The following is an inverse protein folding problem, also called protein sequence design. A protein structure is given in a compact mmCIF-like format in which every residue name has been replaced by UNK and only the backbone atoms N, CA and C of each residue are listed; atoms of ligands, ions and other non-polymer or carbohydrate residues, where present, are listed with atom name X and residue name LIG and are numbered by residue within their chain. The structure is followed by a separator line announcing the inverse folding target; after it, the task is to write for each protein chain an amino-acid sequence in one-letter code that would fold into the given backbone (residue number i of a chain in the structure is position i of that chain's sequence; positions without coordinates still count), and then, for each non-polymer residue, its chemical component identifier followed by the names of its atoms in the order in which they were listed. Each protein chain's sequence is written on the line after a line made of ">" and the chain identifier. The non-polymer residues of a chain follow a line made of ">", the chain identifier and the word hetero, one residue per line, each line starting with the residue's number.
data_IF_342139124714
#
_entry.id   IF_342139124714
#
_cell.length_a   1.000
_cell.length_b   1.000
_cell.length_c   1.000
_cell.angle_alpha   90.00
_cell.angle_beta   90.00
_cell.angle_gamma   90.00
#
_symmetry.space_group_name_H-M   'P 1'
#
loop_
_entity.id
_entity.type
_entity.pdbx_description
1 polymer ?
#
# COMPACT_ATOMS: atom_id res chain seq x y z
N UNK A 1 -71.75 -52.49 -52.77
CA UNK A 1 -71.56 -52.71 -50.99
C UNK A 1 -70.15 -52.94 -50.94
N UNK A 2 -69.41 -52.26 -50.33
CA UNK A 2 -69.33 -51.34 -49.12
C UNK A 2 -67.99 -51.35 -48.10
N UNK A 3 -67.66 -49.81 -47.94
CA UNK A 3 -66.83 -49.34 -46.63
C UNK A 3 -65.69 -49.77 -47.04
N UNK A 4 -64.18 -49.50 -46.61
CA UNK A 4 -63.60 -48.21 -45.87
C UNK A 4 -62.41 -47.93 -45.92
N UNK A 5 -61.30 -46.82 -45.92
CA UNK A 5 -61.33 -46.00 -45.38
C UNK A 5 -60.38 -45.91 -43.84
N UNK A 6 -58.92 -44.97 -44.05
CA UNK A 6 -57.88 -44.63 -43.04
C UNK A 6 -56.80 -45.40 -42.72
N UNK A 7 -55.63 -45.11 -43.98
CA UNK A 7 -54.58 -44.96 -43.28
C UNK A 7 -53.62 -43.83 -43.24
N UNK A 8 -53.82 -42.75 -42.21
CA UNK A 8 -53.52 -41.82 -41.47
C UNK A 8 -54.12 -41.28 -40.10
N UNK A 9 -52.64 -41.80 -39.52
CA UNK A 9 -53.00 -41.13 -37.39
C UNK A 9 -51.65 -41.66 -37.27
N UNK A 10 -50.83 -42.13 -37.70
CA UNK A 10 -49.50 -42.89 -36.80
C UNK A 10 -48.74 -41.60 -36.80
N UNK A 11 -48.44 -41.16 -38.15
CA UNK A 11 -46.94 -40.10 -38.05
C UNK A 11 -47.05 -38.43 -37.45
N UNK A 12 -48.28 -38.23 -37.30
CA UNK A 12 -48.63 -37.21 -37.12
C UNK A 12 -48.19 -37.01 -35.72
N UNK A 13 -48.18 -38.06 -35.01
CA UNK A 13 -48.50 -37.84 -33.65
C UNK A 13 -46.60 -37.62 -33.18
N UNK A 14 -45.81 -38.09 -33.62
CA UNK A 14 -44.58 -38.51 -33.48
C UNK A 14 -43.72 -37.20 -33.90
N UNK A 15 -43.97 -36.32 -35.05
CA UNK A 15 -43.67 -35.32 -35.48
C UNK A 15 -43.98 -34.33 -34.08
N UNK A 16 -45.41 -34.06 -33.93
CA UNK A 16 -45.71 -33.26 -32.99
C UNK A 16 -45.66 -33.32 -31.33
N UNK A 17 -44.58 -34.25 -31.19
CA UNK A 17 -43.93 -34.08 -29.66
C UNK A 17 -43.17 -34.15 -29.87
N UNK A 18 -41.96 -33.95 -31.34
CA UNK A 18 -41.00 -33.37 -30.98
C UNK A 18 -40.49 -31.77 -31.30
N UNK A 19 -41.51 -31.16 -32.06
CA UNK A 19 -41.65 -29.91 -32.03
C UNK A 19 -42.43 -29.50 -30.70
N UNK A 20 -42.72 -29.68 -29.56
CA UNK A 20 -43.29 -28.87 -28.19
C UNK A 20 -42.19 -29.19 -27.61
N UNK A 21 -41.19 -30.22 -27.75
CA UNK A 21 -39.47 -30.52 -26.76
C UNK A 21 -38.70 -29.55 -27.16
N UNK A 22 -38.84 -29.48 -28.63
CA UNK A 22 -37.75 -27.90 -29.10
C UNK A 22 -38.24 -26.59 -28.79
N UNK A 23 -39.66 -26.52 -28.34
CA UNK A 23 -40.11 -25.12 -27.91
C UNK A 23 -40.17 -24.68 -26.83
N UNK A 24 -40.17 -26.02 -25.80
CA UNK A 24 -39.75 -26.03 -24.17
C UNK A 24 -37.97 -25.68 -24.32
N UNK A 25 -37.39 -26.37 -24.57
CA UNK A 25 -35.68 -26.30 -23.97
C UNK A 25 -35.14 -24.65 -24.84
N UNK A 26 -35.90 -24.20 -25.93
CA UNK A 26 -35.13 -22.96 -26.19
C UNK A 26 -36.11 -22.13 -25.19
N UNK A 27 -37.43 -21.79 -24.89
CA UNK A 27 -38.04 -21.31 -23.44
C UNK A 27 -37.35 -20.91 -22.50
N UNK A 28 -36.57 -22.20 -21.94
CA UNK A 28 -35.66 -22.25 -20.73
C UNK A 28 -34.35 -21.59 -21.09
N UNK A 29 -33.42 -21.87 -22.00
CA UNK A 29 -32.40 -21.09 -22.21
C UNK A 29 -32.37 -19.43 -22.84
N UNK A 30 -33.85 -19.00 -22.85
CA UNK A 30 -33.39 -17.37 -23.12
C UNK A 30 -34.41 -17.27 -21.68
N UNK A 31 -34.20 -17.77 -20.69
CA UNK A 31 -35.05 -17.31 -19.58
C UNK A 31 -33.38 -17.31 -18.81
N UNK A 32 -32.70 -18.81 -18.70
CA UNK A 32 -31.42 -18.91 -18.40
C UNK A 32 -30.50 -17.54 -18.87
N UNK A 33 -29.99 -17.40 -19.90
CA UNK A 33 -29.53 -16.43 -20.75
C UNK A 33 -29.91 -14.83 -20.68
N UNK A 34 -31.10 -14.69 -20.07
CA UNK A 34 -31.22 -13.62 -19.40
C UNK A 34 -31.27 -13.12 -18.06
N UNK A 35 -31.16 -14.63 -17.27
CA UNK A 35 -30.66 -14.66 -15.51
C UNK A 35 -28.85 -14.28 -15.63
N UNK A 36 -28.57 -15.22 -16.61
CA UNK A 36 -26.69 -14.82 -16.66
C UNK A 36 -26.33 -13.32 -16.98
N UNK A 37 -27.46 -12.74 -17.88
CA UNK A 37 -26.85 -11.21 -18.24
C UNK A 37 -27.10 -10.21 -17.13
N UNK A 38 -28.27 -10.79 -16.08
CA UNK A 38 -28.75 -10.15 -15.36
C UNK A 38 -28.08 -10.15 -13.89
N UNK A 39 -27.34 -11.37 -13.73
CA UNK A 39 -26.01 -11.39 -12.60
C UNK A 39 -24.52 -10.73 -13.33
N UNK A 40 -24.60 -11.29 -14.76
CA UNK A 40 -22.89 -10.57 -15.24
C UNK A 40 -22.91 -9.35 -14.61
N UNK A 41 -24.01 -8.12 -15.10
CA UNK A 41 -24.34 -6.83 -15.06
C UNK A 41 -24.24 -6.29 -13.51
N UNK A 42 -25.21 -7.36 -12.73
CA UNK A 42 -24.78 -6.64 -11.34
C UNK A 42 -23.44 -7.11 -10.70
N UNK A 43 -22.70 -7.90 -11.52
CA UNK A 43 -21.71 -8.39 -10.61
C UNK A 43 -20.70 -6.87 -10.84
N UNK A 44 -20.71 -6.92 -12.13
CA UNK A 44 -19.85 -5.77 -12.92
C UNK A 44 -20.33 -4.43 -12.26
N UNK A 45 -21.37 -4.18 -11.94
CA UNK A 45 -21.87 -2.78 -11.21
C UNK A 45 -21.19 -2.90 -9.75
N UNK A 46 -20.92 -3.84 -9.50
CA UNK A 46 -20.40 -4.41 -7.61
C UNK A 46 -19.14 -4.17 -7.99
N UNK A 47 -18.59 -4.49 -9.11
CA UNK A 47 -16.92 -4.56 -9.21
C UNK A 47 -16.60 -3.23 -9.41
N UNK A 48 -17.30 -1.95 -10.05
CA UNK A 48 -17.63 -0.62 -10.52
C UNK A 48 -17.97 0.07 -9.25
N UNK A 49 -18.44 -0.28 -8.42
CA UNK A 49 -18.96 0.34 -7.32
C UNK A 49 -18.01 0.16 -5.91
N UNK A 50 -17.37 -1.54 -5.82
CA UNK A 50 -15.82 -1.44 -5.27
C UNK A 50 -14.88 -0.42 -6.11
N UNK A 51 -14.52 -0.53 -7.25
CA UNK A 51 -13.09 0.18 -7.98
C UNK A 51 -13.51 1.60 -7.34
N UNK A 52 -14.41 2.23 -7.58
CA UNK A 52 -14.88 3.79 -7.28
C UNK A 52 -14.50 4.14 -5.84
N UNK A 53 -15.00 2.63 -4.80
CA UNK A 53 -14.68 3.12 -3.57
C UNK A 53 -13.34 3.15 -2.78
N UNK A 54 -12.38 2.12 -3.58
CA UNK A 54 -10.98 2.41 -3.41
C UNK A 54 -10.39 3.10 -4.15
N UNK A 55 -10.61 3.84 -4.69
CA UNK A 55 -10.23 4.94 -5.70
C UNK A 55 -10.38 6.12 -4.76
N UNK A 56 -11.52 6.43 -4.01
CA UNK A 56 -11.72 7.57 -3.14
C UNK A 56 -10.88 7.21 -1.97
N UNK A 57 -10.49 5.83 -1.70
CA UNK A 57 -10.21 6.32 -0.64
C UNK A 57 -8.33 6.30 -0.48
N UNK A 58 -7.96 5.77 -1.55
CA UNK A 58 -7.20 6.31 -2.28
C UNK A 58 -6.40 7.46 -2.20
N UNK A 59 -7.43 8.15 -2.76
CA UNK A 59 -7.06 10.19 -2.33
C UNK A 59 -7.01 10.54 -1.62
N UNK A 60 -7.47 9.53 -0.43
CA UNK A 60 -7.90 10.16 0.90
C UNK A 60 -6.74 10.39 1.33
N UNK A 61 -6.52 9.20 1.46
CA UNK A 61 -4.52 8.79 1.84
C UNK A 61 -3.37 9.44 1.41
N UNK A 62 -3.69 9.91 0.14
CA UNK A 62 -2.66 10.78 -0.79
C UNK A 62 -2.59 11.83 -0.36
N UNK A 63 -3.92 12.44 -0.06
CA UNK A 63 -4.08 13.81 0.46
C UNK A 63 -3.43 13.98 1.90
N UNK A 64 -3.72 12.82 2.72
CA UNK A 64 -2.99 12.61 4.57
C UNK A 64 -2.12 12.84 4.37
N UNK A 65 -1.18 12.10 3.13
CA UNK A 65 0.33 12.13 3.22
C UNK A 65 0.72 13.53 3.31
N UNK A 66 -0.14 14.07 2.05
CA UNK A 66 0.54 15.22 1.08
C UNK A 66 0.17 16.44 2.58
N UNK A 67 -0.61 15.87 3.65
CA UNK A 67 -0.61 17.37 4.45
C UNK A 67 0.19 17.01 5.59
N UNK A 68 0.82 15.55 5.69
CA UNK A 68 1.96 14.78 6.30
C UNK A 68 3.29 15.92 6.02
N UNK A 69 3.78 15.76 4.70
CA UNK A 69 5.18 15.85 3.64
C UNK A 69 5.00 17.44 4.02
N UNK A 70 3.64 18.51 4.13
CA UNK A 70 3.72 19.54 4.39
C UNK A 70 4.03 19.89 6.07
N UNK A 71 3.18 19.35 6.71
CA UNK A 71 4.06 19.74 7.92
C UNK A 71 5.55 19.48 8.41
N UNK A 72 6.13 18.20 7.96
CA UNK A 72 7.36 17.73 7.69
C UNK A 72 8.00 19.18 7.41
N UNK A 73 7.78 19.59 6.65
CA UNK A 73 8.37 20.62 5.70
C UNK A 73 9.03 22.05 6.71
N UNK A 74 7.52 22.14 7.49
CA UNK A 74 7.44 22.91 8.37
C UNK A 74 7.50 23.11 9.83
N UNK A 75 8.22 22.01 10.14
CA UNK A 75 9.16 21.46 11.41
C UNK A 75 10.34 22.43 11.64
N UNK A 76 10.12 23.06 12.81
CA UNK A 76 11.53 23.58 13.06
C UNK A 76 12.81 22.63 12.85
N UNK A 77 13.52 23.56 12.01
CA UNK A 77 14.90 22.74 12.31
C UNK A 77 16.01 22.32 13.29
N UNK A 78 16.39 21.53 13.79
CA UNK A 78 16.99 21.44 15.31
C UNK A 78 18.43 21.51 14.83
N UNK A 79 19.26 22.64 15.47
CA UNK A 79 20.45 22.60 15.44
C UNK A 79 21.47 21.25 15.12
N UNK A 80 22.12 21.38 14.98
CA UNK A 80 23.41 20.11 15.04
C UNK A 80 24.23 20.15 16.34
N UNK A 81 23.86 18.72 17.05
CA UNK A 81 24.22 18.65 18.30
C UNK A 81 25.58 17.75 18.29
N UNK A 82 26.67 18.63 18.56
CA UNK A 82 28.29 18.38 18.79
C UNK A 82 28.90 17.50 20.43
N UNK A 83 29.41 16.97 20.15
CA UNK A 83 30.15 16.85 21.29
C UNK A 83 31.43 17.77 21.85
N UNK A 84 31.22 18.50 22.68
CA UNK A 84 32.55 19.24 22.92
C UNK A 84 33.61 18.49 24.35
N UNK A 85 34.93 17.90 23.64
CA UNK A 85 35.88 17.62 23.86
C UNK A 85 37.04 18.40 24.23
N UNK A 86 37.81 18.93 24.72
CA UNK A 86 38.18 19.94 24.77
C UNK A 86 38.85 21.99 24.42
N UNK A 87 39.61 22.05 24.17
CA UNK A 87 39.49 23.63 24.01
C UNK A 87 38.72 24.01 22.38
N UNK A 88 38.64 24.94 22.28
CA UNK A 88 38.05 25.14 20.54
C UNK A 88 39.20 25.48 19.58
N UNK A 89 40.73 25.68 20.08
CA UNK A 89 41.72 25.54 19.11
C UNK A 89 42.30 23.71 18.86
N UNK A 90 41.80 22.79 19.79
CA UNK A 90 42.30 21.60 19.67
C UNK A 90 41.09 20.89 18.74
N UNK A 91 39.34 21.65 18.95
CA UNK A 91 38.17 21.06 17.43
C UNK A 91 38.57 20.69 16.69
N UNK A 92 39.26 19.81 16.00
CA UNK A 92 39.70 19.66 14.71
C UNK A 92 38.27 19.13 14.03
N UNK A 93 37.77 19.65 13.38
CA UNK A 93 35.84 19.28 12.97
C UNK A 93 35.82 18.41 12.04
N UNK A 94 36.84 17.56 11.10
CA UNK A 94 37.09 16.61 10.89
C UNK A 94 37.22 15.13 11.56
N UNK A 95 37.22 15.47 12.82
CA UNK A 95 36.91 14.36 13.75
C UNK A 95 36.32 13.65 14.08
N UNK A 96 35.10 11.87 13.72
CA UNK A 96 34.32 11.91 13.90
C UNK A 96 33.87 11.69 15.17
N UNK A 97 34.43 11.63 16.61
CA UNK A 97 34.24 11.64 17.56
C UNK A 97 33.99 12.78 17.71
N UNK A 98 33.96 13.95 17.75
CA UNK A 98 33.43 15.30 17.66
C UNK A 98 32.57 15.65 17.04
N UNK A 99 31.80 15.41 16.12
CA UNK A 99 30.68 15.29 15.60
C UNK A 99 29.88 14.41 16.28
N UNK A 100 30.05 13.74 17.16
CA UNK A 100 28.46 13.23 18.22
C UNK A 100 28.62 13.84 19.12
N UNK A 101 27.14 13.93 19.66
CA UNK A 101 26.87 14.75 21.36
C UNK A 101 27.05 13.88 22.08
N UNK A 102 28.14 14.55 23.02
CA UNK A 102 28.16 14.39 24.58
C UNK A 102 27.56 15.27 25.54
N UNK A 103 27.42 14.74 27.16
CA UNK A 103 27.45 15.56 28.03
C UNK A 103 28.55 15.61 28.48
N UNK A 104 28.67 16.85 29.10
CA UNK A 104 29.53 17.19 29.68
C UNK A 104 29.90 17.40 30.96
N UNK A 105 30.60 16.73 31.15
CA UNK A 105 30.69 16.64 32.49
C UNK A 105 31.72 16.95 33.43
N UNK A 106 32.62 17.89 33.45
CA UNK A 106 33.62 18.29 33.85
C UNK A 106 33.50 19.40 35.10
N UNK A 107 33.62 19.55 36.15
CA UNK A 107 32.89 20.99 36.63
C UNK A 107 33.46 22.13 36.30
N UNK A 108 34.47 22.17 35.91
CA UNK A 108 34.92 23.78 35.36
C UNK A 108 34.43 23.83 33.94
N UNK A 109 33.44 22.94 33.87
CA UNK A 109 32.72 23.54 32.41
C UNK A 109 31.75 24.23 32.31
N UNK A 110 31.57 25.18 31.75
CA UNK A 110 30.40 26.33 31.30
C UNK A 110 30.71 26.15 29.82
N UNK A 111 28.88 25.87 29.36
CA UNK A 111 28.22 26.02 27.97
C UNK A 111 28.06 27.76 27.85
N UNK A 112 29.37 28.23 26.58
CA UNK A 112 29.11 29.20 26.26
C UNK A 112 28.59 29.18 25.00
N UNK A 113 27.95 30.18 24.33
CA UNK A 113 26.94 30.60 23.04
C UNK A 113 27.69 30.28 22.36
N UNK A 114 28.72 30.42 22.13
CA UNK A 114 29.69 29.48 20.56
C UNK A 114 30.05 28.14 20.38
N UNK A 115 29.84 27.68 21.76
CA UNK A 115 29.33 26.00 21.37
C UNK A 115 28.59 25.60 21.27
N UNK A 116 27.53 26.05 21.12
CA UNK A 116 26.04 25.83 20.37
C UNK A 116 25.28 25.58 21.20
N UNK A 117 24.38 24.31 20.95
CA UNK A 117 23.04 24.11 21.80
C UNK A 117 23.15 22.71 22.03
N UNK A 118 22.89 22.67 23.24
CA UNK A 118 22.85 21.41 24.21
C UNK A 118 21.29 20.80 23.55
N UNK A 119 21.09 19.47 23.57
CA UNK A 119 19.89 19.03 23.10
C UNK A 119 19.49 18.94 24.34
N UNK A 120 17.94 19.30 24.41
CA UNK A 120 17.05 19.46 25.20
C UNK A 120 15.65 18.42 25.20
N UNK A 121 14.95 18.55 26.08
CA UNK A 121 12.93 17.99 25.65
C UNK A 121 12.92 19.17 24.67
N UNK A 122 12.45 20.18 24.89
CA UNK A 122 12.33 21.56 23.90
C UNK A 122 12.22 21.42 22.66
N UNK A 123 13.76 20.68 21.94
CA UNK A 123 13.96 20.31 21.01
C UNK A 123 13.54 19.26 20.30
N UNK A 124 12.45 18.44 21.20
CA UNK A 124 11.77 17.07 20.19
C UNK A 124 10.74 17.25 19.39
N UNK A 125 10.61 16.75 18.60
CA UNK A 125 9.55 16.73 17.80
C UNK A 125 8.41 15.91 17.85
N UNK A 126 6.94 16.93 17.23
CA UNK A 126 5.58 16.42 17.75
C UNK A 126 5.41 14.50 17.14
N UNK A 127 4.91 14.39 18.34
CA UNK A 127 4.38 12.32 18.28
C UNK A 127 4.31 12.70 16.81
N UNK A 128 3.29 12.91 16.48
CA UNK A 128 2.82 12.81 14.78
C UNK A 128 3.34 12.74 14.08
N UNK A 129 4.29 13.36 14.11
CA UNK A 129 5.38 13.79 13.01
C UNK A 129 6.59 12.91 13.13
N UNK A 130 7.05 12.19 14.76
CA UNK A 130 8.31 11.94 14.74
C UNK A 130 8.45 10.52 14.21
N UNK A 131 9.58 10.21 13.68
CA UNK A 131 9.98 8.30 12.82
C UNK A 131 9.22 8.53 11.58
N UNK A 132 8.59 9.70 10.98
CA UNK A 132 7.93 9.98 9.44
C UNK A 132 9.42 10.09 8.68
N UNK A 133 9.47 9.39 7.26
CA UNK A 133 10.40 10.23 6.62
C UNK A 133 9.89 11.08 5.27
N UNK A 134 10.89 12.35 5.12
CA UNK A 134 10.21 13.13 4.12
C UNK A 134 9.16 12.77 3.00
N UNK A 135 8.74 11.97 2.65
CA UNK A 135 7.94 11.53 1.95
C UNK A 135 6.33 11.30 2.60
N UNK A 136 6.54 11.52 3.92
CA UNK A 136 5.17 11.36 4.77
C UNK A 136 4.68 9.88 5.51
N UNK A 137 5.68 8.50 4.72
CA UNK A 137 5.61 7.62 5.03
C UNK A 137 6.50 7.31 6.58
N UNK A 138 5.77 5.90 7.34
CA UNK A 138 6.39 5.42 8.14
C UNK A 138 7.62 4.42 7.48
N UNK A 139 9.22 4.48 7.95
CA UNK A 139 9.97 3.72 7.29
C UNK A 139 9.53 2.10 8.22
N UNK A 140 9.65 1.01 7.74
CA UNK A 140 10.22 0.24 7.96
C UNK A 140 11.45 -0.74 7.37
N UNK A 141 12.26 -1.06 7.80
CA UNK A 141 13.60 -1.85 7.95
C UNK A 141 13.15 -3.45 6.62
N UNK A 142 13.25 -3.70 6.22
CA UNK A 142 13.13 -5.22 5.45
C UNK A 142 14.48 -6.30 5.01
N UNK A 143 14.16 -7.44 5.50
CA UNK A 143 15.12 -8.40 4.77
C UNK A 143 14.93 -9.34 4.35
N UNK A 144 13.38 -9.84 3.85
CA UNK A 144 12.94 -10.57 3.02
C UNK A 144 11.80 -10.46 2.57
N UNK A 145 11.27 -10.95 1.71
CA UNK A 145 9.52 -11.00 1.22
C UNK A 145 8.44 -11.22 1.90
N UNK A 146 8.61 -12.15 2.86
CA UNK A 146 7.50 -12.54 4.64
C UNK A 146 7.04 -11.04 4.78
N UNK A 147 8.47 -10.29 5.00
CA UNK A 147 7.58 -9.16 6.06
C UNK A 147 7.44 -8.19 5.39
N UNK A 148 7.42 -8.25 4.12
CA UNK A 148 6.41 -7.42 3.31
C UNK A 148 5.14 -7.73 3.34
N UNK A 149 4.01 -9.02 3.07
CA UNK A 149 3.22 -9.46 3.76
C UNK A 149 3.06 -9.05 4.54
N UNK A 150 3.55 -9.14 5.76
CA UNK A 150 2.95 -8.63 7.50
C UNK A 150 2.74 -6.93 7.24
N UNK A 151 3.61 -6.63 6.43
CA UNK A 151 2.87 -5.21 6.45
C UNK A 151 1.87 -4.41 5.33
N UNK A 152 1.90 -5.58 5.24
CA UNK A 152 0.35 -5.45 4.15
C UNK A 152 -1.10 -5.47 5.14
N UNK A 153 -1.75 -3.98 4.97
CA UNK A 153 -2.75 -4.04 5.58
C UNK A 153 -2.43 -2.73 6.67
N UNK A 154 -1.13 -2.11 7.24
CA UNK A 154 -0.79 -0.91 7.89
C UNK A 154 -0.70 0.28 7.01
N UNK A 155 -1.41 1.22 7.26
CA UNK A 155 -1.62 2.30 6.49
C UNK A 155 -0.34 3.45 7.14
N UNK A 156 0.20 3.80 5.96
CA UNK A 156 1.41 4.75 5.71
C UNK A 156 2.30 4.59 5.60
N UNK A 157 3.02 2.96 5.35
CA UNK A 157 4.05 2.58 5.44
C UNK A 157 4.94 2.43 4.39
N UNK A 158 6.21 2.83 4.14
CA UNK A 158 7.11 1.97 3.31
C UNK A 158 8.40 1.49 3.85
N UNK A 159 8.98 0.58 2.74
CA UNK A 159 9.51 -0.36 3.06
C UNK A 159 11.11 0.20 2.87
N UNK A 160 11.89 -0.14 3.55
CA UNK A 160 14.01 0.35 3.18
C UNK A 160 14.02 -1.85 3.37
N UNK A 161 14.73 -1.82 2.50
CA UNK A 161 15.56 -3.01 2.04
C UNK A 161 16.78 -2.48 2.93
N UNK A 162 17.35 -3.57 3.44
CA UNK A 162 18.38 -3.61 4.02
C UNK A 162 19.98 -3.50 3.24
N UNK A 163 20.77 -3.24 4.00
CA UNK A 163 21.95 -3.59 3.11
C UNK A 163 22.62 -4.50 2.66
N UNK A 164 22.41 -5.65 4.08
CA UNK A 164 23.01 -6.69 3.56
C UNK A 164 22.00 -7.72 2.68
N UNK A 165 21.24 -7.43 1.96
CA UNK A 165 20.42 -8.21 1.12
C UNK A 165 21.26 -8.25 0.05
N UNK A 166 21.24 -9.65 -1.07
CA UNK A 166 22.07 -9.66 -2.05
C UNK A 166 21.25 -8.98 -2.81
N UNK A 167 21.57 -8.73 -4.17
CA UNK A 167 20.89 -8.37 -5.90
C UNK A 167 19.45 -8.62 -6.04
N UNK A 168 19.72 -10.83 -5.89
CA UNK A 168 19.21 -11.60 -6.11
C UNK A 168 17.94 -11.40 -5.39
N UNK A 169 17.56 -11.67 -4.27
CA UNK A 169 16.70 -11.44 -3.00
C UNK A 169 16.03 -9.84 -3.31
N UNK A 170 16.79 -8.95 -3.53
CA UNK A 170 16.06 -7.70 -3.95
C UNK A 170 15.13 -7.69 -5.20
N UNK A 171 15.72 -7.96 -6.20
CA UNK A 171 14.86 -8.28 -6.95
C UNK A 171 13.61 -8.97 -6.98
N UNK A 172 13.31 -10.01 -6.00
CA UNK A 172 13.06 -10.76 -5.86
C UNK A 172 11.57 -9.82 -4.46
N UNK A 173 11.55 -9.23 -3.65
CA UNK A 173 11.51 -8.06 -2.90
C UNK A 173 10.52 -7.00 -3.85
N UNK A 174 11.37 -6.41 -4.26
CA UNK A 174 10.37 -5.52 -5.53
C UNK A 174 9.61 -5.78 -6.01
N UNK A 175 9.35 -7.12 -6.99
CA UNK A 175 8.56 -7.63 -7.47
C UNK A 175 7.25 -7.71 -6.52
N UNK A 176 7.76 -8.23 -5.63
CA UNK A 176 6.58 -8.44 -4.39
C UNK A 176 5.63 -7.29 -3.40
N UNK A 177 6.45 -6.44 -3.70
CA UNK A 177 6.44 -5.29 -3.20
C UNK A 177 4.94 -4.36 -4.40
N UNK A 178 5.69 -4.59 -5.26
CA UNK A 178 4.83 -4.00 -6.61
C UNK A 178 3.18 -4.66 -6.56
N UNK A 179 3.51 -6.08 -6.40
CA UNK A 179 2.37 -6.69 -6.58
C UNK A 179 1.28 -6.48 -5.16
N UNK A 180 1.78 -5.87 -4.00
CA UNK A 180 1.34 -5.74 -2.51
C UNK A 180 0.98 -4.22 -2.72
N UNK A 181 1.72 -3.42 -3.33
CA UNK A 181 1.24 -1.75 -3.58
C UNK A 181 2.47 -1.09 -2.36
N UNK A 182 3.19 -1.85 -2.08
CA UNK A 182 3.85 -1.20 -1.06
C UNK A 182 5.14 -0.46 -1.82
N UNK A 183 5.47 0.54 -1.43
CA UNK A 183 6.63 2.05 -1.91
C UNK A 183 7.84 1.46 -1.01
N UNK A 184 8.74 0.94 -1.96
CA UNK A 184 10.20 1.00 -1.53
C UNK A 184 10.73 2.14 -1.47
N UNK A 185 11.73 2.37 -0.76
CA UNK A 185 12.19 3.69 -0.61
C UNK A 185 13.68 3.53 -0.97
N UNK A 186 14.46 2.51 -1.73
CA UNK A 186 16.02 2.20 -2.07
C UNK A 186 15.61 1.16 -3.04
N UNK A 187 14.71 1.54 -4.05
CA UNK A 187 14.73 0.05 -4.52
C UNK A 187 16.07 0.36 -5.58
#
# INVERSE_FOLDING_TARGET
>A
MSKSKAKKTTEEKTVKKNDIAKGKTAKKRGEEKKQEQAVAKKSEKKVEKGTKETAKEEKKKNKEIKKLQKKIKKKKKKPIFRGHFGKRSIRRKSRAKWDKWRVPRGADFKLKKEDGKAPSTGYRTSKALRYLHPSGYREVLIHNAKELEMLAGRANVAARIASTVGRKKRGEIIKKADEIGIKILNA
#
